data_IF_987823126205
#
_entry.id   IF_987823126205
#
_cell.length_a   1.000
_cell.length_b   1.000
_cell.length_c   1.000
_cell.angle_alpha   90.00
_cell.angle_beta   90.00
_cell.angle_gamma   90.00
#
_symmetry.space_group_name_H-M   'P 1'
#
loop_
_entity.id
_entity.type
_entity.pdbx_description
1 polymer ?
#
# COMPACT_ATOMS: atom_id res chain seq x y z
N UNK A 1 9.02 8.19 -30.99
CA UNK A 1 8.59 6.82 -30.59
C UNK A 1 9.57 6.25 -29.66
N UNK A 2 9.25 5.55 -28.68
CA UNK A 2 10.72 5.05 -27.87
C UNK A 2 11.26 3.36 -28.87
N UNK A 3 12.59 3.22 -28.62
CA UNK A 3 12.83 2.19 -29.24
C UNK A 3 14.58 1.86 -28.70
N UNK A 4 14.96 0.72 -29.02
CA UNK A 4 15.88 0.32 -28.43
C UNK A 4 16.53 -0.11 -26.58
N UNK A 5 17.33 0.82 -26.02
CA UNK A 5 17.27 0.49 -24.69
C UNK A 5 16.14 1.95 -24.04
N UNK A 6 15.62 2.41 -24.61
CA UNK A 6 14.29 3.17 -24.04
C UNK A 6 13.20 2.34 -23.87
N UNK A 7 12.46 1.20 -24.78
CA UNK A 7 11.80 0.41 -24.57
C UNK A 7 12.53 -1.12 -23.24
N UNK A 8 14.17 -1.52 -23.36
CA UNK A 8 14.09 -2.77 -22.52
C UNK A 8 14.50 -2.31 -21.25
N UNK A 9 14.91 -0.43 -21.08
CA UNK A 9 14.93 -0.14 -19.69
C UNK A 9 13.19 0.57 -18.73
N UNK A 10 12.25 0.39 -19.53
CA UNK A 10 11.02 0.92 -19.33
C UNK A 10 10.35 -0.91 -19.55
N UNK A 11 9.98 -0.72 -17.31
CA UNK A 11 9.25 -2.13 -17.13
C UNK A 11 7.75 -2.16 -17.76
N UNK A 12 7.33 -1.26 -18.05
CA UNK A 12 6.10 -1.38 -18.45
C UNK A 12 5.70 -1.77 -20.44
N UNK A 13 6.78 -1.49 -20.75
CA UNK A 13 7.41 -1.91 -22.23
C UNK A 13 7.74 -3.19 -22.44
N UNK A 14 8.89 -3.11 -21.38
CA UNK A 14 10.05 -4.50 -21.69
C UNK A 14 8.75 -5.72 -21.62
N UNK A 15 9.19 -6.58 -22.82
CA UNK A 15 8.90 -7.88 -23.11
C UNK A 15 9.88 -9.23 -22.91
N UNK A 16 11.47 -8.88 -22.66
CA UNK A 16 12.39 -9.41 -22.47
C UNK A 16 12.88 -10.43 -23.45
N UNK A 17 13.07 -11.22 -23.49
CA UNK A 17 12.97 -12.45 -24.71
C UNK A 17 11.88 -12.33 -25.69
N UNK A 18 10.50 -12.55 -25.00
CA UNK A 18 9.46 -12.50 -25.83
C UNK A 18 8.98 -11.49 -26.78
N UNK A 19 9.67 -10.66 -27.09
CA UNK A 19 9.47 -9.90 -28.71
C UNK A 19 9.74 -10.43 -29.41
N UNK A 20 8.92 -9.92 -30.73
CA UNK A 20 8.43 -11.05 -32.11
C UNK A 20 9.71 -10.32 -32.45
N UNK A 21 10.19 -10.81 -33.42
CA UNK A 21 10.89 -10.65 -34.55
C UNK A 21 10.47 -9.17 -35.48
N UNK A 22 9.11 -9.27 -35.88
CA UNK A 22 8.50 -7.82 -36.27
C UNK A 22 8.64 -6.96 -35.63
N UNK A 23 8.80 -6.91 -33.82
CA UNK A 23 8.66 -6.29 -32.94
C UNK A 23 10.02 -5.58 -32.90
N UNK A 24 11.05 -6.92 -32.57
CA UNK A 24 12.59 -6.23 -32.68
C UNK A 24 12.91 -5.58 -33.69
N UNK A 25 12.27 -5.84 -34.70
CA UNK A 25 12.41 -4.89 -36.40
C UNK A 25 11.87 -3.13 -35.81
N UNK A 26 10.83 -3.51 -35.44
CA UNK A 26 10.08 -2.26 -35.44
C UNK A 26 10.63 -1.35 -34.21
N UNK A 27 10.88 -2.18 -33.18
CA UNK A 27 11.70 -1.36 -31.86
C UNK A 27 13.25 -0.87 -31.97
N UNK A 28 13.60 -1.29 -32.96
CA UNK A 28 15.17 -1.35 -32.94
C UNK A 28 16.31 -2.17 -31.87
N UNK A 29 15.35 -3.53 -32.05
CA UNK A 29 16.08 -4.56 -30.96
C UNK A 29 17.04 -5.59 -31.15
N UNK A 30 17.22 -5.01 -32.46
CA UNK A 30 17.93 -6.70 -33.28
C UNK A 30 19.38 -6.70 -32.73
N UNK A 31 19.88 -7.41 -32.60
CA UNK A 31 21.11 -7.83 -31.55
C UNK A 31 21.30 -7.17 -30.19
N UNK A 32 20.37 -6.07 -29.73
CA UNK A 32 20.36 -6.27 -27.85
C UNK A 32 19.48 -7.57 -27.38
N UNK A 33 18.86 -8.36 -27.82
CA UNK A 33 18.14 -9.14 -26.89
C UNK A 33 18.91 -10.92 -28.13
N UNK A 34 18.99 -12.13 -27.21
CA UNK A 34 19.36 -13.11 -27.41
C UNK A 34 18.37 -13.43 -28.45
N UNK A 35 19.01 -14.62 -29.66
CA UNK A 35 18.03 -14.26 -31.05
C UNK A 35 16.85 -15.60 -30.86
N UNK A 36 16.85 -16.25 -29.90
CA UNK A 36 15.52 -17.00 -29.42
C UNK A 36 14.65 -16.50 -28.92
N UNK A 37 13.27 -16.40 -29.28
CA UNK A 37 12.51 -15.85 -29.17
C UNK A 37 11.20 -16.51 -28.06
N UNK A 38 11.56 -16.74 -26.71
CA UNK A 38 10.65 -17.13 -25.86
C UNK A 38 9.26 -16.83 -25.52
N UNK A 39 8.30 -17.74 -25.19
CA UNK A 39 7.34 -17.74 -24.78
C UNK A 39 6.71 -17.06 -23.55
N UNK A 40 6.04 -16.63 -22.94
CA UNK A 40 5.79 -15.73 -21.70
C UNK A 40 5.59 -17.39 -20.42
N UNK A 41 5.07 -18.12 -21.09
CA UNK A 41 5.20 -19.14 -20.24
C UNK A 41 6.75 -20.33 -19.90
N UNK A 42 7.17 -20.18 -21.05
CA UNK A 42 8.73 -19.59 -20.95
C UNK A 42 9.95 -19.11 -20.46
N UNK A 43 9.87 -17.90 -20.15
CA UNK A 43 10.21 -16.58 -19.24
C UNK A 43 9.82 -16.91 -17.78
N UNK A 44 8.55 -17.41 -18.02
CA UNK A 44 7.94 -17.55 -16.45
C UNK A 44 8.65 -18.94 -15.42
N UNK A 45 8.61 -20.16 -16.44
CA UNK A 45 9.70 -21.13 -15.88
C UNK A 45 10.99 -21.08 -15.67
N UNK A 46 11.76 -20.33 -16.56
CA UNK A 46 13.04 -19.91 -15.93
C UNK A 46 13.22 -18.55 -15.10
N UNK A 47 11.83 -18.02 -14.84
CA UNK A 47 12.20 -16.92 -13.77
C UNK A 47 11.79 -17.69 -12.75
N UNK A 48 10.30 -18.62 -12.39
CA UNK A 48 10.50 -19.33 -11.25
C UNK A 48 11.38 -20.30 -10.70
N UNK A 49 12.31 -21.13 -11.76
CA UNK A 49 13.44 -21.80 -11.69
C UNK A 49 14.15 -20.99 -10.51
N UNK A 50 14.62 -19.87 -11.36
CA UNK A 50 15.36 -18.70 -10.45
C UNK A 50 15.22 -18.79 -8.72
N UNK A 51 13.90 -18.13 -8.89
CA UNK A 51 13.19 -18.02 -7.41
C UNK A 51 13.20 -19.04 -6.51
N UNK A 52 13.09 -19.96 -6.90
CA UNK A 52 13.07 -21.69 -6.22
C UNK A 52 14.87 -21.62 -5.11
N UNK A 53 15.56 -21.01 -6.32
CA UNK A 53 17.01 -21.16 -5.96
C UNK A 53 17.37 -20.10 -4.93
N UNK A 54 16.81 -19.59 -4.47
CA UNK A 54 16.99 -18.50 -3.01
C UNK A 54 16.40 -19.14 -1.74
N UNK A 55 17.35 -18.89 -1.02
CA UNK A 55 16.70 -19.73 0.35
C UNK A 55 16.44 -18.97 1.37
N UNK A 56 16.55 -17.58 1.47
CA UNK A 56 16.11 -16.72 2.65
C UNK A 56 14.32 -15.80 1.76
N UNK A 57 13.30 -15.73 2.73
CA UNK A 57 12.35 -14.92 1.85
C UNK A 57 12.71 -13.36 0.98
N UNK A 58 13.11 -12.66 2.02
CA UNK A 58 14.17 -11.25 1.58
C UNK A 58 14.79 -11.15 0.01
N UNK A 59 15.27 -12.83 -0.07
CA UNK A 59 16.22 -12.53 -0.93
C UNK A 59 15.13 -13.25 -2.44
N UNK A 60 14.07 -13.95 -2.19
CA UNK A 60 13.18 -13.93 -3.04
C UNK A 60 12.23 -12.79 -3.32
N UNK A 61 12.03 -12.14 -2.54
CA UNK A 61 11.51 -10.63 -2.68
C UNK A 61 11.93 -10.01 -3.66
N UNK A 62 13.67 -9.54 -3.24
CA UNK A 62 14.61 -9.10 -3.93
C UNK A 62 14.51 -9.38 -5.31
N UNK A 63 14.70 -10.52 -5.60
CA UNK A 63 14.62 -11.19 -7.30
C UNK A 63 13.22 -10.86 -7.53
N UNK A 64 12.04 -11.11 -7.10
CA UNK A 64 10.71 -10.72 -7.73
C UNK A 64 10.70 -9.02 -8.00
N UNK A 65 11.56 -8.10 -6.77
CA UNK A 65 11.50 -7.00 -7.21
C UNK A 65 12.42 -6.72 -8.45
N UNK A 66 13.92 -7.09 -8.56
CA UNK A 66 14.53 -6.87 -9.75
C UNK A 66 13.11 -7.32 -11.31
N UNK A 67 12.51 -8.45 -11.41
CA UNK A 67 11.49 -8.99 -12.65
C UNK A 67 10.45 -7.58 -12.26
N UNK A 68 9.76 -7.00 -11.42
CA UNK A 68 9.47 -5.71 -10.75
C UNK A 68 9.55 -4.77 -11.71
N UNK A 69 10.74 -4.34 -11.26
CA UNK A 69 11.89 -2.99 -12.00
C UNK A 69 11.83 -3.11 -13.57
N UNK A 70 11.97 -4.55 -14.24
CA UNK A 70 12.43 -4.57 -15.75
C UNK A 70 11.40 -4.97 -16.78
N UNK A 71 10.50 -5.41 -15.69
CA UNK A 71 9.52 -6.71 -17.16
C UNK A 71 7.91 -6.54 -16.42
N UNK A 72 7.26 -5.51 -15.82
CA UNK A 72 5.94 -6.08 -15.30
C UNK A 72 4.80 -6.78 -15.70
N UNK A 73 5.30 -7.38 -17.27
CA UNK A 73 4.08 -8.41 -17.74
C UNK A 73 4.61 -9.54 -17.30
N UNK A 74 5.98 -9.95 -17.34
CA UNK A 74 6.69 -11.30 -16.60
C UNK A 74 6.67 -11.12 -15.17
N UNK A 75 6.47 -10.27 -14.69
CA UNK A 75 6.04 -10.13 -12.73
C UNK A 75 4.62 -10.37 -12.77
N UNK A 76 3.53 -9.67 -13.36
CA UNK A 76 2.17 -10.01 -12.94
C UNK A 76 2.17 -11.45 -13.74
N UNK A 77 2.34 -11.65 -14.65
CA UNK A 77 1.94 -13.13 -15.33
C UNK A 77 2.40 -13.95 -14.15
N UNK A 78 4.04 -13.85 -13.46
CA UNK A 78 4.62 -15.11 -12.86
C UNK A 78 3.71 -14.88 -11.61
N UNK A 79 3.49 -14.03 -10.54
CA UNK A 79 2.46 -13.42 -9.78
C UNK A 79 1.54 -14.42 -9.78
N UNK A 80 0.20 -14.20 -10.83
CA UNK A 80 -1.11 -14.79 -11.08
C UNK A 80 -0.87 -16.59 -11.13
N UNK A 81 0.37 -16.71 -11.44
CA UNK A 81 0.81 -18.53 -11.35
C UNK A 81 0.56 -18.96 -9.99
N UNK A 82 1.44 -18.14 -9.45
CA UNK A 82 2.24 -18.52 -8.16
C UNK A 82 1.29 -17.59 -6.43
N UNK A 83 0.14 -17.36 -7.07
CA UNK A 83 -0.74 -16.30 -5.74
C UNK A 83 -0.09 -16.27 -4.74
N UNK A 84 -0.54 -17.64 -4.27
CA UNK A 84 -1.14 -18.20 -1.99
C UNK A 84 0.97 -17.75 -1.97
N UNK A 85 1.65 -18.22 -3.12
CA UNK A 85 3.18 -18.00 -2.26
C UNK A 85 3.95 -16.55 -2.39
N UNK A 86 3.86 -16.02 -3.81
CA UNK A 86 4.21 -15.22 -3.07
C UNK A 86 3.90 -13.81 -2.67
N UNK A 87 2.50 -13.79 -2.77
CA UNK A 87 1.27 -12.93 -1.57
C UNK A 87 2.12 -12.49 -0.54
N UNK A 88 2.59 -13.21 0.31
CA UNK A 88 3.24 -12.92 1.54
C UNK A 88 5.06 -12.64 1.33
N UNK A 89 5.24 -12.92 0.57
CA UNK A 89 6.72 -12.54 0.00
C UNK A 89 6.86 -11.00 -0.33
N UNK A 90 5.72 -10.80 -1.59
CA UNK A 90 5.53 -9.32 -1.84
C UNK A 90 5.08 -8.29 -1.34
N UNK A 91 4.44 -8.61 -0.28
CA UNK A 91 3.88 -7.94 0.91
C UNK A 91 3.91 -8.61 2.26
N UNK A 92 2.79 -8.17 3.28
CA UNK A 92 3.01 -8.91 4.67
C UNK A 92 3.54 -10.54 4.79
N UNK A 93 3.99 -10.74 5.33
CA UNK A 93 5.25 -10.26 6.37
C UNK A 93 6.20 -9.85 6.10
N UNK A 94 6.53 -10.59 5.04
CA UNK A 94 8.18 -10.37 4.33
C UNK A 94 8.48 -8.55 3.76
N UNK A 95 7.38 -7.99 3.47
CA UNK A 95 7.74 -6.51 3.08
C UNK A 95 8.11 -5.54 4.89
N UNK A 96 7.73 -5.89 5.88
CA UNK A 96 8.69 -5.35 6.76
C UNK A 96 9.82 -5.32 6.92
N UNK A 97 10.18 -6.34 7.04
CA UNK A 97 12.65 -6.94 7.01
C UNK A 97 12.83 -5.74 5.56
N UNK A 98 11.90 -5.49 4.51
CA UNK A 98 11.92 -4.75 3.40
C UNK A 98 12.25 -3.27 3.70
N UNK A 99 11.52 -3.00 4.05
CA UNK A 99 10.69 -1.59 4.90
C UNK A 99 12.14 -1.76 6.04
N UNK A 100 12.22 -1.71 7.00
CA UNK A 100 13.56 -1.81 7.75
C UNK A 100 15.22 -1.53 7.19
N UNK A 101 15.21 -2.75 6.08
CA UNK A 101 16.52 -1.94 5.58
C UNK A 101 16.04 -1.41 4.32
N UNK A 102 15.15 -0.35 3.92
CA UNK A 102 14.73 -0.03 2.33
C UNK A 102 16.12 1.05 2.12
N UNK A 103 16.41 1.67 2.82
CA UNK A 103 17.77 2.74 2.92
C UNK A 103 19.00 2.22 2.44
N UNK A 104 19.42 0.97 3.14
CA UNK A 104 20.56 0.17 2.97
C UNK A 104 20.63 -0.49 1.94
N UNK A 105 19.19 -0.98 1.05
CA UNK A 105 19.32 -1.99 0.01
C UNK A 105 18.80 -1.27 -1.16
N UNK A 106 18.64 0.02 -1.02
CA UNK A 106 18.26 1.30 -2.45
C UNK A 106 18.92 0.89 -3.41
N UNK A 107 18.19 0.41 -4.19
CA UNK A 107 18.90 0.34 -5.63
C UNK A 107 17.84 0.99 -6.70
N UNK A 108 16.43 1.26 -6.73
CA UNK A 108 15.36 1.91 -7.49
C UNK A 108 14.38 2.64 -7.10
N UNK A 109 13.77 3.49 -7.22
CA UNK A 109 12.81 4.28 -6.52
C UNK A 109 11.48 3.64 -7.14
N UNK A 110 11.36 2.57 -7.65
CA UNK A 110 9.97 1.46 -8.33
C UNK A 110 9.04 2.05 -8.73
N UNK A 111 9.59 3.56 -9.34
CA UNK A 111 8.53 4.22 -10.39
C UNK A 111 7.34 4.75 -8.82
N UNK A 112 7.45 4.65 -7.84
CA UNK A 112 6.77 5.53 -6.94
C UNK A 112 7.63 7.29 -6.62
N UNK A 113 6.31 8.06 -6.26
CA UNK A 113 6.29 9.00 -6.19
C UNK A 113 6.56 9.60 -4.45
N UNK A 114 7.78 10.45 -4.48
CA UNK A 114 8.51 11.22 -3.39
C UNK A 114 8.18 12.39 -2.75
N UNK A 115 7.41 12.78 -2.17
CA UNK A 115 6.92 14.23 -1.37
C UNK A 115 6.99 14.64 -0.25
N UNK A 116 7.90 15.95 -0.22
CA UNK A 116 8.32 16.05 1.25
C UNK A 116 7.25 16.90 1.35
N UNK A 117 7.31 17.30 2.77
CA UNK A 117 6.55 18.39 3.46
C UNK A 117 6.29 19.95 3.01
N UNK A 118 8.19 19.44 3.41
CA UNK A 118 9.04 21.04 3.06
C UNK A 118 8.94 21.06 1.71
N UNK A 119 8.39 20.91 0.48
CA UNK A 119 8.36 20.97 -0.80
C UNK A 119 6.93 21.34 -1.42
N UNK A 120 5.94 21.89 -0.86
CA UNK A 120 4.96 21.52 -0.91
C UNK A 120 4.65 22.18 -2.32
N UNK A 121 5.23 23.08 -2.90
CA UNK A 121 5.23 23.72 -4.47
C UNK A 121 5.71 22.50 -5.78
N UNK A 122 6.19 22.09 -5.33
CA UNK A 122 6.84 20.58 -6.11
C UNK A 122 6.00 19.45 -6.34
N UNK A 123 4.63 19.52 -5.32
CA UNK A 123 3.93 18.17 -5.94
C UNK A 123 2.81 18.08 -7.00
N UNK A 124 2.91 19.03 -8.02
CA UNK A 124 2.53 18.96 -9.39
C UNK A 124 3.36 18.04 -10.13
N UNK A 125 4.92 18.61 -9.77
CA UNK A 125 5.80 18.57 -10.71
C UNK A 125 6.21 16.93 -10.79
N UNK A 126 6.03 16.45 -9.13
CA UNK A 126 6.85 15.20 -9.24
C UNK A 126 5.71 14.13 -8.98
N UNK A 127 4.17 14.85 -8.92
CA UNK A 127 2.76 13.45 -9.75
C UNK A 127 2.91 13.68 -11.38
N UNK A 128 3.22 14.64 -11.83
CA UNK A 128 3.67 14.68 -13.09
C UNK A 128 4.97 13.47 -13.62
N UNK A 129 6.07 13.92 -13.27
CA UNK A 129 7.27 12.89 -12.99
C UNK A 129 6.88 11.72 -13.23
N UNK A 130 6.45 11.22 -11.83
CA UNK A 130 6.43 10.19 -11.80
C UNK A 130 4.93 9.33 -12.64
N UNK A 131 4.19 10.02 -12.88
CA UNK A 131 3.07 9.22 -13.73
C UNK A 131 3.98 8.88 -15.48
N UNK A 132 4.70 9.78 -15.61
CA UNK A 132 5.36 9.83 -17.18
C UNK A 132 4.31 9.22 -17.83
N UNK A 133 3.38 10.33 -17.87
CA UNK A 133 2.12 10.38 -19.09
C UNK A 133 0.64 9.12 -18.81
N UNK A 134 1.68 8.46 -17.66
CA UNK A 134 0.25 7.60 -17.70
C UNK A 134 -1.06 8.12 -17.18
N UNK A 135 -1.91 7.57 -17.72
CA UNK A 135 -3.46 7.38 -16.87
C UNK A 135 -3.62 7.30 -15.46
N UNK A 136 -3.30 7.56 -14.91
CA UNK A 136 -3.43 6.96 -13.13
C UNK A 136 -4.84 7.62 -12.94
N UNK A 137 -5.27 5.85 -12.21
CA UNK A 137 -6.84 6.11 -11.62
C UNK A 137 -6.74 5.63 -10.33
N UNK A 138 -5.48 5.06 -9.61
CA UNK A 138 -5.53 4.85 -7.90
C UNK A 138 -4.27 5.18 -7.49
N UNK A 139 -3.90 6.00 -6.28
CA UNK A 139 -2.89 6.05 -5.84
C UNK A 139 -3.19 5.24 -4.54
N UNK A 140 -2.14 4.78 -4.10
CA UNK A 140 -1.67 4.14 -2.90
C UNK A 140 -1.18 5.12 -2.42
N UNK A 141 -1.23 5.46 -1.31
CA UNK A 141 -0.42 6.83 -0.41
C UNK A 141 -0.51 6.73 1.07
N UNK A 142 0.56 6.28 1.44
CA UNK A 142 1.18 6.80 2.62
C UNK A 142 2.13 7.69 3.21
N UNK A 143 2.24 8.02 4.41
CA UNK A 143 3.01 8.66 5.67
C UNK A 143 4.16 7.49 6.12
N UNK A 144 4.03 6.45 6.39
CA UNK A 144 4.43 5.74 6.93
C UNK A 144 4.58 5.39 8.32
N UNK A 145 4.06 6.57 9.01
CA UNK A 145 3.68 6.65 10.82
C UNK A 145 3.59 5.23 11.16
N UNK A 146 2.35 4.74 10.75
CA UNK A 146 1.71 3.73 11.53
C UNK A 146 1.49 1.84 10.78
N UNK A 147 2.67 1.90 10.17
CA UNK A 147 3.10 0.54 9.45
C UNK A 147 2.57 -0.47 10.48
N UNK A 148 1.61 -1.22 10.37
CA UNK A 148 1.01 -2.17 11.00
C UNK A 148 1.95 -2.75 11.44
N UNK A 149 2.70 -3.29 12.88
CA UNK A 149 3.55 -4.20 13.37
C UNK A 149 4.77 -3.79 13.84
N UNK A 150 4.92 -2.37 13.00
CA UNK A 150 6.41 -1.68 12.91
C UNK A 150 6.63 -0.27 13.15
N UNK A 151 5.11 0.09 13.03
CA UNK A 151 5.11 1.72 13.44
C UNK A 151 6.25 2.70 12.70
N UNK A 152 6.68 3.47 13.08
CA UNK A 152 7.29 4.88 11.94
C UNK A 152 8.42 4.44 11.05
N UNK A 153 8.67 4.30 9.90
CA UNK A 153 10.00 4.42 8.97
C UNK A 153 9.71 5.31 7.92
N UNK A 154 9.28 6.24 8.11
CA UNK A 154 9.27 7.65 7.19
C UNK A 154 9.43 7.24 6.00
N UNK A 155 10.39 7.62 4.70
CA UNK A 155 10.22 7.66 3.26
C UNK A 155 10.82 6.32 3.31
N UNK A 156 10.95 5.23 3.86
CA UNK A 156 11.11 3.59 4.05
C UNK A 156 9.93 3.14 3.88
N UNK A 157 8.95 3.51 4.31
CA UNK A 157 7.73 2.87 4.11
C UNK A 157 6.89 2.92 2.44
N UNK A 158 7.77 3.53 1.55
CA UNK A 158 7.38 3.53 0.18
C UNK A 158 6.45 2.45 -0.34
N UNK A 159 7.83 1.06 0.38
CA UNK A 159 7.57 -0.21 -0.14
C UNK A 159 5.78 -0.89 -0.08
N UNK A 160 5.61 -0.22 1.22
CA UNK A 160 3.65 -0.59 1.34
C UNK A 160 2.95 -0.24 0.62
N UNK A 161 3.21 1.14 -0.42
CA UNK A 161 2.42 1.70 -1.13
C UNK A 161 2.44 1.03 -2.52
N UNK A 162 4.01 0.26 -2.94
CA UNK A 162 4.58 -0.69 -3.67
C UNK A 162 3.70 -1.33 -3.82
N UNK A 163 4.14 -2.62 -2.35
CA UNK A 163 3.45 -4.11 -2.05
C UNK A 163 2.02 -4.00 -2.22
N UNK A 164 1.07 -2.90 -1.56
CA UNK A 164 -0.11 -2.79 -2.06
C UNK A 164 -0.84 -2.57 -3.01
N UNK A 165 0.03 -1.98 -4.08
CA UNK A 165 -0.52 -1.99 -5.54
C UNK A 165 -0.05 -3.23 -6.22
N UNK A 166 0.67 -3.86 -6.03
CA UNK A 166 1.11 -5.46 -6.57
C UNK A 166 -0.19 -6.50 -6.28
N UNK A 167 -0.55 -6.22 -5.03
CA UNK A 167 -1.93 -7.17 -4.93
C UNK A 167 -2.88 -6.64 -4.93
N UNK A 168 -3.34 -5.47 -5.62
CA UNK A 168 -4.65 -4.76 -6.09
C UNK A 168 -4.70 -5.83 -7.66
N UNK A 169 -3.00 -5.34 -8.18
CA UNK A 169 -3.58 -5.95 -9.62
C UNK A 169 -3.43 -7.59 -9.75
N UNK A 170 -2.44 -8.13 -9.06
CA UNK A 170 -2.74 -9.60 -8.78
C UNK A 170 -3.80 -10.61 -8.42
N UNK A 171 -4.78 -9.94 -7.40
CA UNK A 171 -5.88 -10.41 -7.10
C UNK A 171 -7.18 -9.24 -7.10
N UNK A 172 -7.35 -8.24 -7.71
CA UNK A 172 -7.82 -7.38 -7.91
C UNK A 172 -8.15 -7.15 -9.42
N UNK A 173 -7.10 -7.70 -10.21
CA UNK A 173 -7.36 -7.20 -11.69
C UNK A 173 -6.79 -5.75 -12.20
N UNK A 174 -6.62 -4.92 -10.69
CA UNK A 174 -5.71 -3.52 -11.64
C UNK A 174 -5.15 -3.59 -12.47
N UNK A 175 -5.30 -2.53 -13.35
CA UNK A 175 -4.45 -2.62 -14.74
C UNK A 175 -2.98 -1.70 -14.17
N UNK A 176 -1.95 -2.39 -13.99
CA UNK A 176 -0.68 -1.82 -13.24
C UNK A 176 0.02 -0.54 -14.17
N UNK A 177 -0.55 -0.06 -15.03
CA UNK A 177 -0.63 0.74 -16.15
C UNK A 177 -1.08 2.23 -15.49
N UNK A 178 -1.69 2.08 -14.56
CA UNK A 178 -3.01 2.90 -14.09
C UNK A 178 -3.24 3.19 -12.56
N UNK A 179 -1.86 2.89 -12.03
CA UNK A 179 -1.30 3.02 -10.70
C UNK A 179 -0.35 3.69 -10.43
N UNK A 180 -0.25 4.46 -9.56
CA UNK A 180 0.93 5.12 -8.81
C UNK A 180 1.15 4.75 -7.37
N UNK A 181 2.17 4.83 -6.54
CA UNK A 181 2.25 4.21 -5.18
C UNK A 181 3.09 5.99 -5.13
N UNK A 182 2.46 6.42 -3.67
CA UNK A 182 3.16 7.99 -3.02
C UNK A 182 3.41 7.49 -1.45
N UNK A 183 4.66 8.16 -1.22
CA UNK A 183 5.00 8.35 0.33
C UNK A 183 5.14 9.79 0.20
N UNK A 184 4.57 10.22 1.67
CA UNK A 184 4.52 11.70 1.86
C UNK A 184 5.62 11.30 2.97
N UNK A 185 7.02 11.94 2.68
CA UNK A 185 7.75 12.09 3.79
C UNK A 185 7.46 13.59 4.27
N UNK A 186 6.84 13.34 5.57
CA UNK A 186 6.89 14.00 6.89
C UNK A 186 7.62 14.13 8.09
N UNK A 187 8.83 13.72 7.80
CA UNK A 187 9.86 13.31 8.77
C UNK A 187 9.52 12.24 9.38
N UNK A 188 10.33 11.61 10.67
CA UNK A 188 10.42 10.38 11.64
C UNK A 188 10.49 11.07 12.39
N UNK A 189 9.73 9.88 13.95
CA UNK A 189 10.31 10.27 15.07
C UNK A 189 10.85 9.30 15.43
N UNK A 190 11.38 8.10 14.89
CA UNK A 190 12.23 7.48 14.83
C UNK A 190 13.82 7.55 15.00
N UNK A 191 14.65 7.68 16.31
CA UNK A 191 15.81 7.91 16.12
C UNK A 191 16.86 7.59 15.63
N UNK A 192 16.59 5.87 15.42
CA UNK A 192 17.45 5.25 14.46
C UNK A 192 18.11 5.60 13.40
N UNK A 193 16.41 6.27 12.63
CA UNK A 193 16.32 6.67 11.40
C UNK A 193 17.51 8.14 11.44
N UNK A 194 17.09 8.74 12.14
CA UNK A 194 16.73 10.00 12.28
C UNK A 194 18.84 10.48 12.59
N UNK A 195 19.46 9.28 13.33
CA UNK A 195 20.81 8.97 13.57
C UNK A 195 21.81 8.15 12.11
N UNK A 196 21.10 7.70 11.47
CA UNK A 196 21.16 6.64 10.66
C UNK A 196 22.04 7.68 9.15
N UNK A 197 22.94 7.61 8.79
CA UNK A 197 24.04 8.14 7.82
C UNK A 197 23.34 7.88 6.41
N UNK A 198 22.60 6.43 6.19
CA UNK A 198 22.17 5.81 5.09
C UNK A 198 20.89 6.13 4.99
N UNK A 199 19.81 6.84 5.51
CA UNK A 199 18.46 7.28 5.82
C UNK A 199 18.67 7.87 4.81
N UNK A 200 17.38 7.58 3.68
CA UNK A 200 17.30 8.14 2.56
C UNK A 200 15.91 9.70 2.67
N UNK A 201 15.38 9.55 3.68
CA UNK A 201 14.17 10.30 3.81
C UNK A 201 14.90 11.78 5.02
N UNK A 202 13.76 12.75 4.78
CA UNK A 202 14.25 13.74 5.77
C UNK A 202 14.64 13.30 6.93
N UNK A 203 15.31 14.37 7.64
CA UNK A 203 16.03 14.01 8.90
C UNK A 203 15.64 15.28 10.03
N UNK A 204 14.10 14.91 10.11
CA UNK A 204 13.81 15.97 11.26
C UNK A 204 12.68 15.35 11.98
N UNK A 205 12.22 15.42 13.09
CA UNK A 205 10.84 14.78 13.51
C UNK A 205 9.59 15.25 12.83
N UNK A 206 8.37 14.50 12.77
CA UNK A 206 7.32 14.56 12.09
C UNK A 206 6.91 16.08 12.44
N UNK A 207 6.28 16.09 11.34
CA UNK A 207 5.45 17.75 10.86
C UNK A 207 4.46 17.20 11.26
N UNK A 208 3.40 18.23 12.04
CA UNK A 208 2.13 17.83 12.94
C UNK A 208 1.48 19.46 12.57
N UNK A 209 0.19 19.20 13.09
CA UNK A 209 -0.99 20.07 12.86
C UNK A 209 -1.25 20.53 11.73
N UNK A 210 -1.38 22.02 11.60
CA UNK A 210 -1.55 22.59 10.15
C UNK A 210 -1.29 22.71 8.88
N UNK A 211 0.26 22.63 9.19
CA UNK A 211 1.47 22.36 8.47
C UNK A 211 1.16 21.04 7.21
N UNK A 212 1.24 19.81 8.18
CA UNK A 212 0.86 18.73 7.83
C UNK A 212 -0.44 18.84 7.22
N UNK A 213 -1.58 19.12 7.45
CA UNK A 213 -2.91 19.12 7.32
C UNK A 213 -2.84 20.05 5.37
N UNK A 214 -2.61 21.11 5.55
CA UNK A 214 -2.29 22.11 4.74
C UNK A 214 -1.71 21.54 3.39
N UNK A 215 -0.64 20.45 3.70
CA UNK A 215 -0.10 19.86 2.70
C UNK A 215 -0.71 18.63 2.09
N UNK A 216 -1.80 18.31 3.44
CA UNK A 216 -2.31 16.87 2.85
C UNK A 216 -3.47 17.59 1.93
N UNK A 217 -4.09 18.59 2.20
CA UNK A 217 -4.95 19.05 1.14
C UNK A 217 -4.56 19.86 -0.11
N UNK A 218 -3.57 20.03 -0.26
CA UNK A 218 -2.43 20.41 -1.18
C UNK A 218 -2.17 19.32 -2.55
N UNK A 219 -1.73 18.33 -1.62
CA UNK A 219 -2.06 16.83 -2.39
C UNK A 219 -3.03 16.52 -2.72
N UNK A 220 -3.98 16.39 -2.23
CA UNK A 220 -5.20 15.66 -2.85
C UNK A 220 -6.04 16.51 -3.85
N UNK A 221 -6.08 17.82 -3.75
CA UNK A 221 -6.89 18.91 -4.22
C UNK A 221 -5.68 18.73 -5.71
N UNK A 222 -4.19 18.89 -5.83
CA UNK A 222 -3.49 18.50 -7.04
C UNK A 222 -3.79 17.25 -7.78
N UNK A 223 -3.56 16.19 -6.81
CA UNK A 223 -3.50 14.78 -7.69
C UNK A 223 -5.40 15.06 -8.26
N UNK A 224 -6.56 15.11 -7.69
CA UNK A 224 -7.60 14.97 -8.46
C UNK A 224 -7.64 16.08 -9.61
N UNK A 225 -6.94 16.72 -9.43
CA UNK A 225 -7.06 18.33 -10.82
C UNK A 225 -5.84 17.62 -12.18
N UNK A 226 -5.07 16.70 -11.89
CA UNK A 226 -4.34 15.66 -12.31
C UNK A 226 -4.40 14.57 -12.98
N UNK A 227 -4.93 13.92 -12.31
CA UNK A 227 -5.62 12.51 -12.75
C UNK A 227 -7.51 12.95 -12.21
N UNK A 228 -8.71 13.01 -13.63
CA UNK A 228 -9.48 12.79 -13.65
C UNK A 228 -10.17 11.71 -13.11
N UNK A 229 -11.07 10.98 -12.52
CA UNK A 229 -11.89 10.02 -11.64
C UNK A 229 -10.69 9.39 -11.11
N UNK A 230 -9.88 9.68 -10.30
CA UNK A 230 -8.85 9.09 -9.45
C UNK A 230 -9.74 8.47 -8.04
N UNK A 231 -9.21 7.75 -7.47
CA UNK A 231 -9.10 6.78 -6.41
C UNK A 231 -8.15 6.86 -5.27
N UNK A 232 -8.41 7.72 -4.58
CA UNK A 232 -7.17 7.65 -3.25
C UNK A 232 -7.47 6.78 -2.30
N UNK A 233 -6.57 5.96 -2.00
CA UNK A 233 -6.09 4.76 -1.16
C UNK A 233 -5.55 5.12 0.11
N UNK A 234 -5.87 5.58 1.30
CA UNK A 234 -4.93 5.85 2.18
C UNK A 234 -4.45 4.32 3.17
N UNK A 235 -2.88 4.83 3.66
CA UNK A 235 -2.72 3.27 4.02
C UNK A 235 -1.36 3.69 4.95
N UNK A 236 -1.39 3.04 6.26
CA UNK A 236 -0.52 3.21 7.29
C UNK A 236 -0.04 4.58 7.33
N UNK A 237 -1.48 5.38 7.58
CA UNK A 237 -0.63 6.84 8.21
C UNK A 237 -0.72 6.34 9.87
N UNK A 238 -0.48 7.76 10.66
CA UNK A 238 -0.20 7.93 11.95
C UNK A 238 -1.87 7.91 12.69
N UNK A 239 -2.26 7.03 13.70
CA UNK A 239 -3.46 7.29 14.21
C UNK A 239 -4.78 7.97 14.01
N UNK A 240 -3.93 9.15 14.63
CA UNK A 240 -4.55 10.10 14.72
C UNK A 240 -5.33 11.38 12.93
N UNK A 241 -3.94 10.77 12.42
CA UNK A 241 -3.91 11.79 10.91
C UNK A 241 -4.91 10.86 9.49
N UNK A 242 -4.67 9.27 10.43
CA UNK A 242 -5.89 8.54 9.23
C UNK A 242 -7.25 8.82 9.41
N UNK A 243 -7.97 8.73 10.80
CA UNK A 243 -8.43 9.60 11.08
C UNK A 243 -9.52 11.00 11.12
N UNK A 244 -8.81 11.69 11.11
CA UNK A 244 -9.03 12.89 10.37
C UNK A 244 -9.03 13.60 8.85
N UNK A 245 -8.04 12.90 8.13
CA UNK A 245 -8.03 12.32 6.79
C UNK A 245 -9.23 11.73 6.70
N UNK A 246 -9.67 10.81 6.91
CA UNK A 246 -11.01 10.08 6.42
C UNK A 246 -11.91 10.72 6.58
N UNK A 247 -12.12 11.24 7.92
CA UNK A 247 -13.48 12.32 8.23
C UNK A 247 -13.79 13.15 7.39
N UNK A 248 -12.33 13.80 6.57
CA UNK A 248 -12.44 15.25 5.61
C UNK A 248 -13.11 14.60 4.68
N UNK A 249 -12.32 13.27 4.11
CA UNK A 249 -12.82 13.39 2.70
C UNK A 249 -13.47 12.43 1.99
N UNK A 250 -13.45 11.36 2.82
CA UNK A 250 -14.63 10.48 2.99
C UNK A 250 -16.06 11.09 2.14
N UNK A 251 -16.60 12.02 1.96
CA UNK A 251 -17.20 12.67 1.35
C UNK A 251 -17.63 13.44 0.32
N UNK A 252 -15.90 13.77 0.36
CA UNK A 252 -15.55 14.78 -1.12
C UNK A 252 -15.13 14.40 -2.38
N UNK A 253 -14.71 13.30 -1.95
CA UNK A 253 -13.58 12.82 -2.93
C UNK A 253 -13.81 10.66 -3.00
N UNK A 254 -13.19 10.20 -3.80
CA UNK A 254 -13.59 9.00 -4.30
C UNK A 254 -12.02 8.53 -3.62
N UNK A 255 -12.40 7.96 -1.94
CA UNK A 255 -11.38 7.49 -1.17
C UNK A 255 -11.84 6.54 -0.42
N UNK A 256 -10.78 5.96 0.49
CA UNK A 256 -10.94 4.80 1.29
C UNK A 256 -9.59 4.87 2.38
N UNK A 257 -9.32 4.65 3.47
CA UNK A 257 -8.73 3.81 4.38
C UNK A 257 -8.38 2.50 4.82
N UNK A 258 -7.53 1.45 4.39
CA UNK A 258 -7.62 0.35 4.22
C UNK A 258 -7.60 0.05 5.83
N UNK A 259 -6.94 0.73 6.82
CA UNK A 259 -6.65 -0.11 8.12
C UNK A 259 -7.94 0.51 8.70
N UNK A 260 -8.99 1.57 8.54
CA UNK A 260 -9.63 1.63 9.35
C UNK A 260 -11.14 0.63 8.77
N UNK A 261 -11.40 1.26 7.49
CA UNK A 261 -12.24 0.56 6.46
C UNK A 261 -12.52 -0.69 6.13
N UNK A 262 -11.16 -1.23 5.52
CA UNK A 262 -10.66 -2.48 4.72
C UNK A 262 -10.74 -3.60 5.63
N UNK A 263 -10.05 -3.25 6.97
CA UNK A 263 -9.51 -4.29 8.44
C UNK A 263 -11.17 -4.33 8.52
N UNK A 264 -12.20 -3.82 9.36
CA UNK A 264 -13.30 -3.67 9.57
C UNK A 264 -14.28 -4.60 8.45
N UNK A 265 -14.23 -3.82 7.58
CA UNK A 265 -15.03 -5.16 6.64
C UNK A 265 -14.50 -6.38 6.45
N UNK A 266 -13.08 -7.17 6.63
CA UNK A 266 -12.94 -8.39 6.37
C UNK A 266 -12.96 -8.73 7.78
N UNK A 267 -12.95 -8.28 8.72
CA UNK A 267 -13.25 -9.43 9.82
C UNK A 267 -14.79 -9.05 10.35
N UNK A 268 -15.64 -8.43 9.96
CA UNK A 268 -16.92 -8.72 9.79
C UNK A 268 -17.80 -9.54 8.81
N UNK A 269 -16.84 -10.14 7.77
CA UNK A 269 -17.23 -11.16 6.93
C UNK A 269 -16.65 -12.21 7.61
N UNK A 270 -15.79 -12.54 8.07
CA UNK A 270 -15.18 -13.19 9.00
C UNK A 270 -16.34 -13.79 9.97
N UNK A 271 -16.62 -12.99 10.72
CA UNK A 271 -17.16 -12.92 11.64
C UNK A 271 -18.88 -13.32 11.37
N UNK A 272 -19.33 -12.87 10.60
CA UNK A 272 -20.53 -13.47 9.24
C UNK A 272 -20.71 -14.69 9.18
N UNK A 273 -19.18 -15.14 8.30
CA UNK A 273 -19.20 -16.46 7.82
C UNK A 273 -19.34 -17.55 9.15
N UNK A 274 -18.38 -17.34 10.04
CA UNK A 274 -18.64 -18.20 11.95
C UNK A 274 -19.77 -18.21 12.09
N UNK A 275 -20.51 -17.39 12.66
CA UNK A 275 -21.72 -16.87 13.09
C UNK A 275 -22.94 -18.03 12.25
N UNK A 276 -22.37 -17.67 10.74
CA UNK A 276 -23.96 -18.95 9.65
C UNK A 276 -22.99 -20.35 10.17
N UNK A 277 -21.54 -20.47 10.71
CA UNK A 277 -21.67 -21.86 11.01
C UNK A 277 -22.11 -21.83 12.12
N UNK A 278 -22.70 -21.36 13.10
CA UNK A 278 -22.53 -21.58 14.47
C UNK A 278 -24.12 -21.76 14.46
N UNK A 279 -24.83 -20.84 13.86
CA UNK A 279 -26.62 -21.10 13.95
C UNK A 279 -26.88 -19.24 14.81
N UNK A 280 -25.80 -19.01 15.43
CA UNK A 280 -25.77 -17.52 16.11
C UNK A 280 -26.69 -15.97 15.36
N UNK A 281 -26.60 -15.73 16.12
CA UNK A 281 -26.99 -13.81 15.41
C UNK A 281 -25.86 -12.76 15.89
N UNK A 282 -25.28 -11.82 15.36
CA UNK A 282 -24.52 -11.04 15.32
C UNK A 282 -24.82 -10.22 16.75
N UNK A 283 -26.84 -10.24 17.05
CA UNK A 283 -26.91 -8.72 17.66
C UNK A 283 -27.37 -10.16 18.97
N UNK A 284 -26.24 -11.13 18.89
CA UNK A 284 -27.05 -11.71 20.51
C UNK A 284 -25.01 -12.15 20.39
N UNK A 285 -23.90 -11.00 20.04
CA UNK A 285 -22.31 -11.07 20.56
C UNK A 285 -22.33 -10.36 21.41
N UNK A 286 -21.16 -10.59 22.00
CA UNK A 286 -20.10 -9.83 22.79
C UNK A 286 -18.81 -9.59 22.09
N UNK A 287 -18.54 -8.20 22.04
CA UNK A 287 -17.31 -7.97 21.42
C UNK A 287 -16.08 -7.65 22.13
N UNK A 288 -15.31 -7.74 22.00
CA UNK A 288 -14.34 -7.60 22.63
C UNK A 288 -12.31 -7.25 21.82
N UNK A 289 -12.13 -5.82 22.30
CA UNK A 289 -11.15 -5.59 21.31
C UNK A 289 -10.01 -5.35 22.12
N UNK A 290 -8.75 -6.28 21.60
CA UNK A 290 -7.43 -5.94 22.68
C UNK A 290 -6.79 -5.36 22.11
N UNK A 291 -6.37 -4.20 22.13
CA UNK A 291 -5.69 -3.09 21.38
C UNK A 291 -6.50 -2.13 20.04
N UNK A 292 -7.10 -1.46 20.99
CA UNK A 292 -8.27 -0.72 20.41
C UNK A 292 -7.53 0.88 19.51
N UNK A 293 -6.30 -0.03 18.62
CA UNK A 293 -5.19 1.29 17.67
C UNK A 293 -6.40 1.52 16.69
N UNK A 294 -5.97 1.66 15.76
CA UNK A 294 -6.62 2.26 14.43
C UNK A 294 -7.73 1.42 13.72
N UNK A 295 -6.64 -0.08 13.40
CA UNK A 295 -7.57 -1.00 12.95
C UNK A 295 -8.56 -1.75 13.94
N UNK A 296 -8.55 -1.66 15.45
CA UNK A 296 -8.94 -2.34 16.62
C UNK A 296 -10.30 -1.39 16.47
N UNK A 297 -10.55 -0.22 16.60
CA UNK A 297 -11.73 0.89 16.70
C UNK A 297 -12.31 0.53 15.46
N UNK A 298 -11.49 0.53 14.27
CA UNK A 298 -12.47 0.82 12.70
C UNK A 298 -13.08 -0.71 12.86
N UNK A 299 -12.55 -1.88 13.06
CA UNK A 299 -13.60 -2.77 13.22
C UNK A 299 -14.59 -2.94 14.22
N UNK A 300 -14.51 -2.70 15.88
CA UNK A 300 -15.17 -2.32 16.67
C UNK A 300 -16.46 -1.17 15.71
N UNK A 301 -16.09 -0.14 15.44
CA UNK A 301 -17.31 0.82 14.31
C UNK A 301 -17.79 0.01 13.34
N UNK A 302 -17.09 -1.08 12.69
CA UNK A 302 -17.68 -1.44 11.64
C UNK A 302 -18.75 -2.38 11.99
N UNK A 303 -18.45 -3.27 13.08
CA UNK A 303 -19.43 -4.32 13.80
C UNK A 303 -20.49 -3.69 14.39
N UNK A 304 -20.23 -2.45 14.98
CA UNK A 304 -21.06 -1.83 15.97
C UNK A 304 -22.24 -1.34 14.80
N UNK A 305 -22.24 -0.66 13.58
CA UNK A 305 -23.38 -0.53 12.54
C UNK A 305 -23.84 -1.29 12.09
N UNK A 306 -23.15 -2.61 12.15
CA UNK A 306 -23.83 -3.82 11.42
C UNK A 306 -24.88 -4.76 12.30
N UNK A 307 -24.49 -4.67 13.86
CA UNK A 307 -25.55 -4.67 14.85
C UNK A 307 -26.64 -4.10 14.92
N UNK A 308 -26.40 -2.67 14.59
CA UNK A 308 -27.80 -1.54 14.56
C UNK A 308 -28.30 -1.26 13.34
N UNK A 309 -28.03 -1.72 11.87
CA UNK A 309 -28.27 -2.31 10.66
C UNK A 309 -29.25 -3.72 11.07
N UNK A 310 -28.81 -4.28 12.12
CA UNK A 310 -29.96 -5.54 11.94
C UNK A 310 -30.86 -5.25 13.07
N UNK A 311 -30.67 -4.42 13.85
CA UNK A 311 -32.19 -4.13 14.66
C UNK A 311 -31.74 -3.93 16.12
N UNK A 312 -30.69 -3.57 16.46
CA UNK A 312 -30.17 -3.12 17.52
C UNK A 312 -30.41 -1.74 17.43
N UNK A 313 -30.90 -1.07 18.86
CA UNK A 313 -30.43 0.38 19.34
C UNK A 313 -29.26 0.56 19.60
N UNK A 314 -28.67 1.77 19.15
CA UNK A 314 -27.63 2.13 19.44
C UNK A 314 -26.88 1.83 20.78
N UNK A 315 -28.11 2.11 22.42
CA UNK A 315 -27.90 1.95 23.55
C UNK A 315 -27.37 0.35 23.58
N UNK A 316 -28.09 -0.02 22.97
CA UNK A 316 -27.91 -2.02 23.45
C UNK A 316 -26.83 -2.52 22.50
N UNK A 317 -26.70 -1.80 21.82
CA UNK A 317 -25.01 -2.25 20.62
C UNK A 317 -23.87 -1.77 21.36
N UNK A 318 -24.14 -0.73 22.14
CA UNK A 318 -22.87 -0.18 23.02
C UNK A 318 -22.64 -0.96 23.94
N UNK A 319 -23.67 -1.80 24.82
CA UNK A 319 -23.30 -2.48 25.79
C UNK A 319 -22.70 -3.77 25.84
N UNK A 320 -22.63 -4.03 24.33
CA UNK A 320 -21.58 -5.29 23.65
C UNK A 320 -20.38 -5.30 23.34
N UNK A 321 -20.27 -3.83 23.47
CA UNK A 321 -18.86 -4.11 23.58
C UNK A 321 -17.80 -3.65 24.34
N UNK A 322 -16.55 -4.40 24.62
CA UNK A 322 -15.62 -3.84 25.01
C UNK A 322 -14.10 -3.86 24.83
N UNK A 323 -13.62 -2.19 24.80
CA UNK A 323 -12.27 -1.94 24.08
C UNK A 323 -11.08 -2.49 25.48
N UNK A 324 -10.05 -2.48 25.06
CA UNK A 324 -8.75 -2.83 26.11
C UNK A 324 -7.84 -2.21 25.27
N UNK A 325 -7.31 -0.83 25.53
CA UNK A 325 -5.72 -0.37 25.23
C UNK A 325 -4.62 -0.34 26.13
N UNK A 326 -3.48 0.50 26.14
CA UNK A 326 -2.06 0.56 27.07
C UNK A 326 -3.30 1.06 28.60
N UNK A 327 -4.09 1.73 28.37
CA UNK A 327 -5.28 2.17 29.33
C UNK A 327 -5.80 1.22 30.82
N UNK A 328 -6.03 -0.08 29.77
CA UNK A 328 -6.92 -0.64 30.40
C UNK A 328 -7.97 -0.98 29.44
N UNK A 329 -9.16 -1.40 30.42
CA UNK A 329 -10.78 -1.24 29.64
C UNK A 329 -10.67 0.09 29.09
N UNK A 330 -10.91 0.47 28.12
CA UNK A 330 -11.53 1.67 28.10
C UNK A 330 -12.81 2.58 28.55
N UNK A 331 -13.18 3.45 29.13
CA UNK A 331 -14.54 4.18 29.70
C UNK A 331 -14.68 5.30 28.95
N UNK A 332 -15.87 6.12 28.74
CA UNK A 332 -15.88 7.89 28.37
C UNK A 332 -15.05 8.78 29.38
N UNK A 333 -15.06 8.27 30.55
CA UNK A 333 -14.03 8.86 31.09
C UNK A 333 -12.28 8.88 31.21
N UNK A 334 -12.12 7.94 30.20
CA UNK A 334 -10.47 7.56 30.33
C UNK A 334 -9.63 8.46 29.70
N UNK A 335 -8.75 8.92 30.13
CA UNK A 335 -7.89 9.41 30.04
C UNK A 335 -7.32 9.67 28.85
N UNK A 336 -6.62 10.27 27.50
CA UNK A 336 -5.96 10.16 26.26
C UNK A 336 -6.58 9.48 25.26
N UNK A 337 -8.01 9.03 25.33
CA UNK A 337 -9.08 8.31 24.09
C UNK A 337 -8.85 9.05 23.02
N UNK A 338 -8.55 8.39 22.05
CA UNK A 338 -8.84 9.25 20.65
C UNK A 338 -10.14 8.99 20.08
N UNK A 339 -10.59 10.08 19.34
CA UNK A 339 -11.77 10.27 18.84
C UNK A 339 -12.82 8.78 18.37
N UNK A 340 -11.93 8.21 17.60
CA UNK A 340 -12.56 6.90 17.50
C UNK A 340 -12.84 5.35 18.25
N UNK A 341 -11.90 5.88 19.79
CA UNK A 341 -12.00 5.07 20.63
C UNK A 341 -13.35 5.71 21.59
#
# INVERSE_FOLDING_TARGET
>A
MKSGYEILNNPFLNKGTAFTKEEREKYGLLGLLPPYIQTIDEQAKQAYGQFLKKDKLIEKRHFLMEIFNTNRTLFYYLFSKHVVEFMPIVYDPVIAESIENYSELFVNPQNAAYLSVKEPENIETILKNAADNRKIRLIVVTDAEGILGIGDWGTNGVDISVGKLMVYTAAAGIDPATVLPVVIDAGTNRKELLENDLYLGNRFERVRGDEYYNFIDKFVKTAEKLFPNLYLHWEDFGRLNAANILNKYENEIATFNDDIQGTGIITLAGILGALKISGEKLTDQIYMCFGAGTAGAGIARRIFNEMVEQGLSEEEAKKRFYLVDRQGLLFEDTEGLTPEQ
#
